data_IF_442189162668
#
_entry.id   IF_442189162668
#
_cell.length_a   1.000
_cell.length_b   1.000
_cell.length_c   1.000
_cell.angle_alpha   90.00
_cell.angle_beta   90.00
_cell.angle_gamma   90.00
#
_symmetry.space_group_name_H-M   'P 1'
#
loop_
_entity.id
_entity.type
_entity.pdbx_description
1 polymer ?
#
# COMPACT_ATOMS: atom_id res chain seq x y z
N UNK A 1 2.28 -12.76 12.63
CA UNK A 1 2.51 -13.72 11.86
C UNK A 1 1.45 -13.85 11.00
N UNK A 2 0.50 -14.52 11.40
CA UNK A 2 -0.68 -15.22 11.59
C UNK A 2 -1.76 -13.90 10.88
N UNK A 3 -1.54 -12.97 11.67
CA UNK A 3 -2.79 -11.82 11.29
C UNK A 3 -2.35 -11.20 9.87
N UNK A 4 -1.14 -11.07 9.83
CA UNK A 4 -0.14 -10.78 8.91
C UNK A 4 -0.72 -11.18 7.33
N UNK A 5 -0.19 -12.64 7.43
CA UNK A 5 -1.04 -13.57 6.18
C UNK A 5 -2.45 -13.47 6.16
N UNK A 6 -3.27 -13.56 6.86
CA UNK A 6 -4.72 -13.24 6.96
C UNK A 6 -4.99 -12.14 5.96
N UNK A 7 -4.53 -11.00 6.46
CA UNK A 7 -4.49 -9.80 5.68
C UNK A 7 -4.58 -9.81 4.12
N UNK A 8 -3.05 -10.31 3.51
CA UNK A 8 -2.81 -10.51 2.40
C UNK A 8 -3.63 -11.62 1.66
N UNK A 9 -4.07 -12.57 1.98
CA UNK A 9 -5.40 -13.28 1.90
C UNK A 9 -6.55 -12.27 1.55
N UNK A 10 -7.77 -11.74 2.30
CA UNK A 10 -8.59 -10.92 2.24
C UNK A 10 -8.30 -10.11 1.09
N UNK A 11 -7.13 -9.38 0.65
CA UNK A 11 -6.53 -8.54 0.23
C UNK A 11 -6.43 -9.09 -1.61
N UNK A 12 -5.63 -10.20 -2.32
CA UNK A 12 -6.23 -10.86 -2.93
C UNK A 12 -7.76 -11.12 -3.36
N UNK A 13 -8.25 -11.54 -2.65
CA UNK A 13 -10.12 -11.81 -2.86
C UNK A 13 -10.14 -10.30 -3.54
N UNK A 14 -10.24 -9.02 -2.74
CA UNK A 14 -10.49 -8.56 -2.87
C UNK A 14 -10.26 -7.37 -4.16
N UNK A 15 -8.76 -7.54 -4.81
CA UNK A 15 -8.39 -7.88 -6.49
C UNK A 15 -9.61 -8.56 -7.09
N UNK A 16 -10.12 -9.78 -6.74
CA UNK A 16 -11.16 -10.37 -7.64
C UNK A 16 -12.76 -9.72 -7.79
N UNK A 17 -12.55 -8.32 -6.75
CA UNK A 17 -13.95 -7.48 -7.19
C UNK A 17 -13.78 -6.64 -8.10
N UNK A 18 -12.73 -6.97 -8.64
CA UNK A 18 -12.65 -5.30 -9.55
C UNK A 18 -11.63 -4.17 -9.18
N UNK A 19 -10.78 -3.68 -8.60
CA UNK A 19 -9.74 -2.83 -8.07
C UNK A 19 -8.82 -3.50 -9.20
N UNK A 20 -8.40 -2.89 -9.92
CA UNK A 20 -6.49 -3.05 -10.77
C UNK A 20 -5.64 -3.12 -9.65
N UNK A 21 -5.82 -2.55 -8.51
CA UNK A 21 -4.56 -2.43 -7.71
C UNK A 21 -4.99 -2.30 -6.17
N UNK A 22 -4.57 -2.68 -5.13
CA UNK A 22 -4.69 -2.58 -3.65
C UNK A 22 -3.74 -1.59 -3.09
N UNK A 23 -3.74 -0.79 -2.29
CA UNK A 23 -2.80 -0.25 -1.56
C UNK A 23 -2.74 -0.60 0.13
N UNK A 24 -2.33 -0.94 0.42
CA UNK A 24 -2.17 -1.30 2.14
C UNK A 24 -1.62 0.25 2.87
N UNK A 25 -1.70 0.17 4.10
CA UNK A 25 -1.15 1.16 4.74
C UNK A 25 -0.95 0.79 5.60
N UNK A 26 0.66 0.50 5.98
CA UNK A 26 1.11 -0.14 7.17
C UNK A 26 2.05 0.96 8.47
N UNK A 27 1.77 1.83 8.41
CA UNK A 27 2.05 2.70 9.06
C UNK A 27 3.69 3.01 9.56
N UNK A 28 4.24 2.84 10.34
CA UNK A 28 5.93 2.37 10.24
C UNK A 28 6.32 1.45 9.59
N UNK A 29 5.85 0.26 9.05
CA UNK A 29 6.33 -0.51 8.40
C UNK A 29 6.16 -0.22 6.96
N UNK A 30 5.53 0.94 6.45
CA UNK A 30 5.87 1.47 4.87
C UNK A 30 4.02 0.72 4.24
N UNK A 31 4.26 0.37 3.27
CA UNK A 31 3.11 0.17 2.46
C UNK A 31 3.01 -1.06 1.86
N UNK A 32 2.23 -1.88 1.07
CA UNK A 32 2.18 -2.78 0.35
C UNK A 32 1.42 -2.60 -1.17
N UNK A 33 1.73 -2.63 -2.13
CA UNK A 33 0.81 -2.13 -3.19
C UNK A 33 0.63 -3.66 -3.82
N UNK A 34 -0.42 -3.88 -4.03
CA UNK A 34 -0.93 -5.97 -4.94
C UNK A 34 -1.91 -5.36 -6.01
N UNK A 35 -1.03 -6.06 -6.92
CA UNK A 35 -2.04 -5.79 -8.41
C UNK A 35 -2.29 -7.24 -8.53
N UNK A 36 -3.60 -8.13 -10.29
CA UNK A 36 -3.35 -9.21 -10.46
C UNK A 36 -2.05 -9.78 -10.04
N UNK A 37 -0.79 -9.14 -10.67
CA UNK A 37 0.91 -9.90 -11.47
C UNK A 37 1.51 -10.00 -10.49
N UNK A 38 1.99 -8.64 -9.81
CA UNK A 38 2.45 -8.31 -8.93
C UNK A 38 2.55 -7.64 -7.27
N UNK A 39 3.41 -7.80 -6.51
CA UNK A 39 3.25 -7.40 -4.99
C UNK A 39 4.69 -6.72 -5.17
N UNK A 40 4.43 -5.61 -4.35
CA UNK A 40 5.74 -4.54 -3.69
C UNK A 40 4.75 -4.39 -2.24
N UNK A 41 6.54 -4.77 -1.81
CA UNK A 41 6.54 -4.36 -0.35
C UNK A 41 7.23 -2.89 -0.08
N UNK A 42 7.14 -1.43 0.09
CA UNK A 42 7.98 -0.83 0.17
C UNK A 42 7.75 -0.21 2.00
N UNK A 43 9.22 -0.33 2.23
CA UNK A 43 9.41 -0.21 3.78
C UNK A 43 9.33 1.03 4.40
N UNK A 44 8.74 1.52 5.74
CA UNK A 44 8.43 2.97 6.18
C UNK A 44 9.71 3.34 6.10
N UNK A 45 10.19 4.60 6.00
CA UNK A 45 11.21 5.46 6.44
C UNK A 45 11.42 5.86 7.93
N UNK A 46 12.66 5.78 8.32
CA UNK A 46 12.93 5.66 9.59
C UNK A 46 13.24 7.35 10.15
N UNK A 47 11.82 7.52 10.64
CA UNK A 47 11.29 8.75 11.20
C UNK A 47 11.12 9.51 12.15
N UNK A 48 11.72 10.85 13.11
CA UNK A 48 11.33 11.21 14.07
C UNK A 48 9.79 11.07 13.94
N UNK A 49 9.12 10.56 14.54
CA UNK A 49 7.13 11.29 14.10
C UNK A 49 7.27 12.47 14.66
N UNK A 50 6.27 13.56 14.42
CA UNK A 50 6.27 14.47 15.40
C UNK A 50 4.11 14.11 15.27
N UNK A 51 3.79 14.22 13.98
CA UNK A 51 1.96 13.86 13.94
C UNK A 51 1.83 13.13 12.49
N UNK A 52 0.89 12.13 12.95
CA UNK A 52 0.68 11.14 11.95
C UNK A 52 -0.77 11.63 10.95
N UNK A 53 -1.29 12.89 11.53
CA UNK A 53 -1.95 13.44 10.54
C UNK A 53 -1.41 14.07 9.31
N UNK A 54 -2.76 13.63 8.57
CA UNK A 54 -1.94 13.59 6.83
C UNK A 54 -1.26 12.71 5.93
N UNK A 55 -0.44 12.33 6.47
CA UNK A 55 0.28 10.84 6.40
C UNK A 55 -0.18 10.05 5.62
N UNK A 56 -1.54 9.56 5.86
CA UNK A 56 -2.10 8.46 5.07
C UNK A 56 -2.57 9.51 3.86
N UNK A 57 -3.18 10.77 3.48
CA UNK A 57 -3.28 11.38 2.32
C UNK A 57 -2.20 11.78 1.51
N UNK A 58 -1.15 11.86 1.98
CA UNK A 58 0.34 12.43 1.65
C UNK A 58 0.21 10.33 0.33
N UNK A 59 0.58 9.91 1.59
CA UNK A 59 0.42 8.70 0.55
C UNK A 59 -0.56 8.45 -0.41
N UNK A 60 -1.98 8.54 -0.33
CA UNK A 60 -2.24 8.54 -1.51
C UNK A 60 -2.02 8.65 -2.69
N UNK A 61 -1.78 10.82 -1.88
CA UNK A 61 -1.31 11.58 -3.09
C UNK A 61 -0.09 10.73 -4.24
N UNK A 62 0.90 10.31 -3.07
CA UNK A 62 2.20 9.58 -4.10
C UNK A 62 1.88 8.43 -5.23
N UNK A 63 1.04 7.53 -4.01
CA UNK A 63 0.28 6.66 -5.25
C UNK A 63 -0.12 6.79 -6.48
N UNK A 64 -1.53 8.03 -6.17
CA UNK A 64 -2.24 8.15 -7.24
C UNK A 64 -1.17 9.16 -8.38
N UNK A 65 -0.44 9.61 -7.97
CA UNK A 65 0.08 10.59 -9.02
C UNK A 65 1.37 9.37 -9.99
N UNK A 66 1.85 8.31 -9.03
CA UNK A 66 2.31 7.04 -9.45
C UNK A 66 1.80 6.36 -10.73
N UNK A 67 0.35 6.43 -10.09
CA UNK A 67 -0.21 5.62 -10.98
C UNK A 67 -0.21 6.56 -12.68
N UNK A 68 -1.33 7.58 -12.24
CA UNK A 68 -1.68 8.62 -13.85
C UNK A 68 0.15 8.23 -14.31
N UNK A 69 1.19 8.61 -13.77
CA UNK A 69 2.47 8.97 -14.59
C UNK A 69 2.73 7.33 -15.24
N UNK A 70 2.05 6.20 -15.20
CA UNK A 70 2.39 4.71 -15.72
C UNK A 70 4.02 4.61 -15.12
N UNK A 71 3.98 5.20 -13.53
CA UNK A 71 5.33 4.69 -13.12
C UNK A 71 5.36 3.06 -12.81
N UNK A 72 6.43 2.10 -12.44
CA UNK A 72 6.31 0.81 -12.28
C UNK A 72 5.78 0.59 -10.53
N UNK A 73 5.63 -0.37 -10.27
CA UNK A 73 5.37 -0.97 -9.07
C UNK A 73 7.11 -0.75 -8.25
#
# INVERSE_FOLDING_TARGET
MELVELTEKADRHLLGRGPEMIVIKRGSAGCMLLTEDEEHIAPGFPVHVHDTTGAGDSLDAAVVYGYLRGMSL
#
